data_IF_678575123262
#
_entry.id   IF_678575123262
#
_cell.length_a   1.000
_cell.length_b   1.000
_cell.length_c   1.000
_cell.angle_alpha   90.00
_cell.angle_beta   90.00
_cell.angle_gamma   90.00
#
_symmetry.space_group_name_H-M   'P 1'
#
loop_
_entity.id
_entity.type
_entity.pdbx_description
1 polymer ?
2 non-polymer ?
#
# COMPACT_ATOMS: atom_id res chain seq x y z
N UNK A 1 -12.79 9.66 6.55
CA UNK A 1 -14.04 9.73 7.34
C UNK A 1 -15.25 10.13 6.50
N UNK A 2 -15.40 10.27 5.39
CA UNK A 2 -16.23 10.51 4.22
C UNK A 2 -15.89 9.55 3.09
N UNK A 3 -14.64 9.62 2.66
CA UNK A 3 -14.34 9.39 1.27
C UNK A 3 -13.24 8.37 1.19
N UNK A 4 -13.40 7.52 0.18
CA UNK A 4 -12.29 6.94 -0.51
C UNK A 4 -11.28 8.04 -0.84
N UNK A 5 -10.03 7.78 -0.48
CA UNK A 5 -8.92 8.61 -0.93
C UNK A 5 -8.29 7.80 -2.05
N UNK A 6 -9.06 7.70 -3.12
CA UNK A 6 -8.63 6.99 -4.31
C UNK A 6 -7.36 7.63 -4.86
N UNK A 7 -6.20 6.97 -4.72
CA UNK A 7 -4.94 7.52 -5.20
C UNK A 7 -4.56 6.79 -6.47
N UNK A 8 -4.14 7.54 -7.49
CA UNK A 8 -3.74 6.94 -8.75
C UNK A 8 -2.41 6.24 -8.56
N UNK A 9 -2.12 5.25 -9.41
CA UNK A 9 -0.88 4.50 -9.26
C UNK A 9 0.33 5.39 -9.60
N UNK A 10 0.15 6.41 -10.44
CA UNK A 10 1.19 7.42 -10.66
C UNK A 10 1.58 8.06 -9.33
N UNK A 11 0.57 8.53 -8.59
CA UNK A 11 0.77 9.29 -7.37
C UNK A 11 1.63 8.45 -6.44
N UNK A 12 1.13 7.28 -6.03
CA UNK A 12 1.83 6.41 -5.11
C UNK A 12 3.27 6.10 -5.51
N UNK A 13 3.56 5.99 -6.80
CA UNK A 13 4.87 5.56 -7.27
C UNK A 13 5.95 6.60 -6.94
N UNK A 14 5.58 7.81 -6.51
CA UNK A 14 6.54 8.85 -6.15
C UNK A 14 7.05 8.63 -4.72
N UNK A 15 6.32 7.88 -3.89
CA UNK A 15 6.45 7.91 -2.44
C UNK A 15 7.45 6.87 -1.95
N UNK A 16 8.73 7.12 -2.21
CA UNK A 16 9.81 6.27 -1.70
C UNK A 16 11.14 7.00 -1.60
N UNK A 17 11.11 8.32 -1.64
CA UNK A 17 12.31 9.11 -1.93
C UNK A 17 13.11 9.40 -0.67
N UNK A 18 12.42 9.60 0.46
CA UNK A 18 13.04 10.22 1.62
C UNK A 18 12.32 9.83 2.91
N UNK A 19 11.01 10.03 2.93
CA UNK A 19 10.21 9.99 4.14
C UNK A 19 8.86 9.37 3.84
N UNK A 20 8.08 10.04 2.99
CA UNK A 20 6.77 9.59 2.58
C UNK A 20 6.90 8.25 1.88
N UNK A 21 6.31 7.22 2.48
CA UNK A 21 6.29 5.89 1.92
C UNK A 21 4.90 5.33 2.16
N UNK A 22 4.32 4.87 1.06
CA UNK A 22 3.04 4.25 1.00
C UNK A 22 3.27 2.84 0.48
N UNK A 23 2.42 1.90 0.86
CA UNK A 23 2.61 0.51 0.52
C UNK A 23 1.22 -0.10 0.30
N UNK A 24 1.01 -0.88 -0.77
CA UNK A 24 -0.34 -1.24 -1.20
C UNK A 24 -0.60 -2.70 -0.86
N UNK A 25 -1.74 -2.98 -0.21
CA UNK A 25 -2.04 -4.29 0.36
C UNK A 25 -3.49 -4.68 0.02
N UNK A 26 -3.72 -5.22 -1.19
CA UNK A 26 -5.02 -5.63 -1.73
C UNK A 26 -5.92 -4.44 -2.01
N UNK A 27 -5.64 -3.74 -3.11
CA UNK A 27 -6.41 -2.59 -3.56
C UNK A 27 -6.67 -1.62 -2.40
N UNK A 28 -5.68 -1.38 -1.55
CA UNK A 28 -5.77 -0.41 -0.47
C UNK A 28 -4.39 0.21 -0.35
N UNK A 29 -4.34 1.54 -0.28
CA UNK A 29 -3.13 2.31 -0.13
C UNK A 29 -2.97 2.52 1.36
N UNK A 30 -1.94 1.92 1.95
CA UNK A 30 -1.65 2.11 3.36
C UNK A 30 -0.52 3.11 3.47
N UNK A 31 -0.70 4.15 4.27
CA UNK A 31 0.40 5.05 4.52
C UNK A 31 1.16 4.54 5.73
N UNK A 32 2.45 4.25 5.54
CA UNK A 32 3.29 3.72 6.59
C UNK A 32 4.50 4.62 6.79
N UNK A 33 4.40 5.90 6.39
CA UNK A 33 5.39 6.92 6.70
C UNK A 33 5.68 6.91 8.20
N UNK A 34 4.66 7.03 9.04
CA UNK A 34 4.83 6.82 10.48
C UNK A 34 4.59 5.36 10.85
N UNK A 35 5.27 4.46 10.15
CA UNK A 35 5.37 3.07 10.56
C UNK A 35 6.60 2.40 9.94
N UNK A 36 7.65 3.17 9.62
CA UNK A 36 8.89 2.61 9.10
C UNK A 36 9.64 1.87 10.20
N UNK A 37 10.42 2.56 11.04
CA UNK A 37 11.12 1.90 12.14
C UNK A 37 10.14 1.35 13.18
N UNK A 38 8.96 1.96 13.29
CA UNK A 38 7.90 1.48 14.17
C UNK A 38 7.42 0.08 13.78
N UNK A 39 7.59 -0.33 12.52
CA UNK A 39 7.27 -1.67 12.07
C UNK A 39 8.22 -2.68 12.72
N UNK A 40 7.69 -3.71 13.40
CA UNK A 40 8.50 -4.74 14.05
C UNK A 40 9.06 -5.70 13.00
N UNK A 41 10.22 -5.34 12.45
CA UNK A 41 10.85 -6.08 11.38
C UNK A 41 12.10 -5.35 10.91
N UNK A 42 12.02 -4.03 10.77
CA UNK A 42 13.15 -3.20 10.40
C UNK A 42 12.57 -1.87 9.95
N UNK A 43 12.90 -1.47 8.73
CA UNK A 43 12.42 -0.25 8.11
C UNK A 43 12.37 -0.50 6.61
N UNK A 44 13.55 -0.70 6.02
CA UNK A 44 13.72 -0.81 4.58
C UNK A 44 12.81 -1.88 3.97
N UNK A 45 12.51 -2.97 4.69
CA UNK A 45 11.63 -4.04 4.23
C UNK A 45 10.28 -3.54 3.73
N UNK A 46 9.69 -2.51 4.35
CA UNK A 46 8.46 -1.92 3.81
C UNK A 46 8.80 -1.16 2.53
N UNK A 47 9.91 -0.42 2.56
CA UNK A 47 10.38 0.37 1.44
C UNK A 47 10.64 -0.49 0.20
N UNK A 48 10.92 -1.78 0.37
CA UNK A 48 11.17 -2.74 -0.71
C UNK A 48 10.04 -2.75 -1.74
N UNK A 49 8.80 -2.40 -1.34
CA UNK A 49 7.68 -2.31 -2.26
C UNK A 49 6.94 -0.99 -2.04
N UNK A 50 7.68 0.08 -1.76
CA UNK A 50 7.09 1.40 -1.61
C UNK A 50 6.60 1.90 -2.96
N UNK A 51 5.42 2.53 -2.95
CA UNK A 51 4.81 3.10 -4.13
C UNK A 51 4.35 2.02 -5.10
N UNK A 52 3.95 0.84 -4.61
CA UNK A 52 3.45 -0.19 -5.50
C UNK A 52 3.17 -1.50 -4.78
N UNK A 53 3.35 -2.59 -5.54
CA UNK A 53 2.87 -3.94 -5.31
C UNK A 53 3.51 -4.60 -4.09
N UNK A 54 2.98 -4.31 -2.90
CA UNK A 54 3.45 -4.93 -1.67
C UNK A 54 2.56 -6.09 -1.23
N UNK A 55 1.41 -6.27 -1.87
CA UNK A 55 0.42 -7.32 -1.63
C UNK A 55 1.04 -8.68 -1.47
N UNK A 56 1.65 -9.17 -2.54
CA UNK A 56 2.15 -10.51 -2.51
C UNK A 56 3.24 -10.58 -1.43
N UNK A 57 4.02 -9.51 -1.32
CA UNK A 57 5.11 -9.41 -0.36
C UNK A 57 4.63 -9.04 1.04
N UNK A 58 3.39 -9.35 1.41
CA UNK A 58 2.88 -9.01 2.72
C UNK A 58 2.00 -10.15 3.21
N UNK A 59 1.02 -10.57 2.39
CA UNK A 59 0.09 -11.62 2.86
C UNK A 59 0.83 -12.94 3.02
N UNK A 60 1.78 -13.19 2.13
CA UNK A 60 2.65 -14.35 2.15
C UNK A 60 3.36 -14.48 3.50
N UNK A 61 3.79 -13.35 4.06
CA UNK A 61 4.49 -13.31 5.34
C UNK A 61 3.56 -13.79 6.47
N UNK A 62 2.24 -13.72 6.27
CA UNK A 62 1.26 -14.40 7.11
C UNK A 62 1.30 -13.88 8.53
N UNK A 63 1.32 -12.55 8.66
CA UNK A 63 1.61 -11.81 9.88
C UNK A 63 0.98 -12.43 11.13
N UNK A 64 -0.34 -12.34 11.21
CA UNK A 64 -1.17 -12.93 12.25
C UNK A 64 -2.62 -12.72 11.82
N UNK A 65 -3.58 -12.97 12.72
CA UNK A 65 -4.99 -12.73 12.48
C UNK A 65 -5.49 -11.61 13.41
N UNK A 66 -4.57 -10.73 13.82
CA UNK A 66 -4.83 -9.60 14.71
C UNK A 66 -4.17 -8.32 14.17
N UNK A 67 -2.91 -8.43 13.75
CA UNK A 67 -2.05 -7.34 13.32
C UNK A 67 -2.39 -6.88 11.91
N UNK A 68 -2.72 -7.82 11.02
CA UNK A 68 -3.11 -7.42 9.67
C UNK A 68 -4.38 -6.59 9.72
N UNK A 69 -5.29 -6.83 10.67
CA UNK A 69 -6.44 -5.95 10.81
C UNK A 69 -6.01 -4.54 11.22
N UNK A 70 -5.01 -4.41 12.10
CA UNK A 70 -4.52 -3.10 12.55
C UNK A 70 -4.19 -2.15 11.39
N UNK A 71 -3.83 -2.68 10.22
CA UNK A 71 -3.48 -1.87 9.06
C UNK A 71 -4.58 -0.89 8.66
N UNK A 72 -5.84 -1.20 8.96
CA UNK A 72 -7.00 -0.41 8.58
C UNK A 72 -6.95 1.00 9.18
N UNK A 73 -6.40 1.19 10.38
CA UNK A 73 -6.26 2.53 10.94
C UNK A 73 -5.23 3.37 10.16
N UNK A 74 -4.45 2.75 9.27
CA UNK A 74 -3.41 3.37 8.46
C UNK A 74 -3.80 3.42 6.98
N UNK A 75 -4.97 2.90 6.62
CA UNK A 75 -5.49 3.06 5.26
C UNK A 75 -5.62 4.55 5.00
N UNK A 76 -4.93 5.03 3.96
CA UNK A 76 -5.04 6.39 3.49
C UNK A 76 -5.78 6.38 2.15
N UNK A 77 -6.40 5.26 1.74
CA UNK A 77 -7.04 5.22 0.43
C UNK A 77 -7.03 3.83 -0.19
N UNK A 78 -7.17 3.78 -1.52
CA UNK A 78 -7.16 2.58 -2.33
C UNK A 78 -6.92 2.97 -3.80
N UNK A 79 -6.71 1.99 -4.70
CA UNK A 79 -6.36 2.27 -6.09
C UNK A 79 -7.47 3.07 -6.75
N UNK A 80 -7.13 4.18 -7.41
CA UNK A 80 -8.09 5.00 -8.14
C UNK A 80 -8.96 4.16 -9.08
N UNK A 81 -10.29 4.37 -9.09
CA UNK A 81 -11.27 3.49 -9.69
C UNK A 81 -11.23 3.54 -11.21
N UNK A 82 -10.57 4.54 -11.79
CA UNK A 82 -10.30 4.55 -13.22
C UNK A 82 -9.39 3.36 -13.54
N UNK A 83 -8.16 3.40 -13.02
CA UNK A 83 -7.16 2.34 -13.20
C UNK A 83 -7.71 1.00 -12.71
N UNK A 84 -8.43 1.03 -11.59
CA UNK A 84 -8.94 -0.17 -10.95
C UNK A 84 -10.23 -0.66 -11.60
N UNK A 85 -10.90 0.14 -12.43
CA UNK A 85 -11.87 -0.41 -13.37
C UNK A 85 -11.14 -1.23 -14.43
N UNK A 86 -9.84 -0.99 -14.63
CA UNK A 86 -9.07 -1.68 -15.65
C UNK A 86 -8.46 -2.97 -15.13
N UNK A 87 -8.12 -3.08 -13.84
CA UNK A 87 -7.86 -4.39 -13.29
C UNK A 87 -9.23 -5.07 -13.33
N UNK A 88 -9.29 -6.13 -14.10
CA UNK A 88 -10.47 -6.73 -14.70
C UNK A 88 -9.88 -7.56 -15.81
N UNK A 89 -9.22 -6.82 -16.70
CA UNK A 89 -8.14 -7.31 -17.52
C UNK A 89 -6.88 -6.57 -17.09
N UNK A 90 -6.05 -7.08 -16.18
CA UNK A 90 -4.65 -6.98 -16.49
C UNK A 90 -4.48 -7.92 -17.70
N UNK A 91 -4.48 -7.48 -18.97
CA UNK A 91 -3.74 -6.38 -19.59
C UNK A 91 -3.74 -5.10 -18.79
N UNK A 92 -2.78 -5.02 -17.88
CA UNK A 92 -2.39 -3.79 -17.20
C UNK A 92 -2.27 -2.67 -18.22
N UNK A 93 -1.74 -3.03 -19.39
CA UNK A 93 -0.68 -2.24 -19.96
C UNK A 93 -1.14 -0.80 -20.14
N UNK A 94 -0.49 0.12 -19.43
CA UNK A 94 0.90 0.10 -19.00
C UNK A 94 1.08 0.98 -17.77
X LIG B 1 4.90 -6.54 8.77
X LIG B 1 4.54 -6.99 10.81
X LIG B 1 5.23 -7.92 11.52
X LIG B 1 4.59 -8.04 12.80
X LIG B 1 4.88 -9.08 13.85
X LIG B 1 6.09 -8.73 14.73
X LIG B 1 6.55 -9.90 15.59
X LIG B 1 5.80 -10.87 15.71
X LIG B 1 7.69 -9.84 16.05
X LIG B 1 7.87 -10.58 17.25
X LIG B 1 3.63 -7.05 12.89
X LIG B 1 2.78 -6.76 14.10
X LIG B 1 3.56 -6.42 11.59
X LIG B 1 2.63 -5.45 11.22
X LIG B 1 2.51 -4.97 9.91
X LIG B 1 3.27 -5.29 8.79
X LIG B 1 1.51 -4.02 9.49
X LIG B 1 0.43 -3.38 10.34
X LIG B 1 1.71 -3.82 8.15
X LIG B 1 1.14 -2.65 7.40
X LIG B 1 -0.09 -2.72 6.86
X LIG B 1 2.84 -4.59 7.70
X LIG B 1 3.37 -4.54 6.41
X LIG B 1 4.50 -5.28 6.00
X LIG B 1 5.24 -6.16 6.76
X LIG B 1 5.10 -5.22 4.68
X LIG B 1 4.64 -4.43 3.49
X LIG B 1 6.18 -6.08 4.72
X LIG B 1 7.34 -6.08 3.74
X LIG B 1 7.18 -6.02 2.39
X LIG B 1 6.27 -6.68 6.02
X LIG B 1 7.27 -7.58 6.42
X LIG B 1 7.35 -8.12 7.71
X LIG B 1 6.53 -7.89 8.77
X LIG B 1 8.36 -9.05 8.15
X LIG B 1 9.49 -9.63 7.33
X LIG B 1 8.10 -9.35 9.47
X LIG B 1 6.92 -8.61 9.86
X LIG B 1 6.33 -8.68 11.12
X LIG B 1 8.87 -10.29 10.37
X LIG B 1 8.07 -11.54 10.74
X LIG B 1 8.91 -12.82 10.70
X LIG B 1 9.53 -13.06 9.67
X LIG B 1 8.80 -13.62 11.62
X LIG B 1 7.67 -14.47 11.46
X LIG B 1 4.01 -9.23 14.49
X LIG B 1 5.07 -10.03 13.34
X LIG B 1 6.92 -8.42 14.10
X LIG B 1 5.82 -7.90 15.39
X LIG B 1 7.73 -11.65 17.07
X LIG B 1 8.88 -10.41 17.62
X LIG B 1 7.16 -10.24 18.01
X LIG B 1 3.42 -6.75 14.99
X LIG B 1 2.28 -5.80 14.03
X LIG B 1 2.04 -7.55 14.22
X LIG B 1 1.92 -5.10 11.95
X LIG B 1 0.09 -2.46 9.88
X LIG B 1 -0.42 -4.06 10.42
X LIG B 1 0.81 -3.14 11.33
X LIG B 1 1.56 -1.69 7.62
X LIG B 1 -0.55 -1.82 6.48
X LIG B 1 -0.54 -3.68 6.66
X LIG B 1 2.88 -3.90 5.70
X LIG B 1 3.85 -3.72 3.74
X LIG B 1 5.48 -3.87 3.07
X LIG B 1 4.26 -5.11 2.73
X LIG B 1 8.34 -5.98 4.12
X LIG B 1 8.05 -5.90 1.76
X LIG B 1 6.21 -6.12 1.94
X LIG B 1 7.99 -7.87 5.68
X LIG B 1 9.74 -8.98 6.49
X LIG B 1 10.39 -9.73 7.93
X LIG B 1 9.20 -10.61 6.95
X LIG B 1 6.78 -9.32 11.86
X LIG B 1 9.79 -10.59 9.86
X LIG B 1 9.17 -9.76 11.27
X LIG B 1 7.66 -11.43 11.75
X LIG B 1 7.24 -11.66 10.05
X LIG B 1 6.75 -13.90 11.50
X LIG B 1 7.66 -15.21 12.26
X LIG B 1 7.73 -15.00 10.50
#
# INVERSE_FOLDING_TARGET
DKDVKYYTLEEIQKHKDSKSTWVILHHKVYDLTKFLEEHPGGEEVLREQAGGDATENFEDVGHSTDARELSKTYIIGELHPDDRSKIAKPSETL
HDM FE NA C1A C2A CAA CBA CGA O1A O2A CSA C3A CMA C4A CHB C1B NB C2B CMB C3B CAB CBB C4B CHC C1C NC C2C CMC C3C CAC CBC C4C CHD C1D ND C2D CMD C3D C4D CHA CAD CBD CGD O1D O2D CSD HP71 HP72 HP73 HP74 HSA1 HSA2 HSA3 HM81 HM82 HM83 HDM HM11 HM12 HM13 HV2A HV2C HV2T HAM HM31 HM32 HM33 HV4A HV4C HV4T HBM HM51 HM52 HM53 HGM HP61 HP62 HP63 HP64 HSD1 HSD2 HSD3
#
